data_IF_206849900817
#
_entry.id   IF_206849900817
#
_cell.length_a   1.000
_cell.length_b   1.000
_cell.length_c   1.000
_cell.angle_alpha   90.00
_cell.angle_beta   90.00
_cell.angle_gamma   90.00
#
_symmetry.space_group_name_H-M   'P 1'
#
loop_
_entity.id
_entity.type
_entity.pdbx_description
1 polymer ?
#
# COMPACT_ATOMS: atom_id res chain seq x y z
N UNK A 1 -22.63 -4.77 15.67
CA UNK A 1 -22.66 -6.14 15.64
C UNK A 1 -21.23 -6.93 16.31
N UNK A 2 -21.09 -6.92 17.88
CA UNK A 2 -19.50 -7.71 18.57
C UNK A 2 -19.76 -8.97 17.91
N UNK A 3 -18.45 -9.62 16.61
CA UNK A 3 -18.63 -11.33 17.08
C UNK A 3 -18.20 -11.51 18.06
N UNK A 4 -19.02 -12.45 18.91
CA UNK A 4 -18.55 -13.06 20.18
C UNK A 4 -17.56 -14.23 19.61
N UNK A 5 -16.24 -13.80 19.91
CA UNK A 5 -15.17 -14.94 19.12
C UNK A 5 -15.30 -15.91 20.69
N UNK A 6 -15.69 -16.93 20.29
CA UNK A 6 -15.63 -18.20 21.29
C UNK A 6 -13.99 -18.01 21.73
N UNK A 7 -13.65 -17.77 22.75
CA UNK A 7 -12.09 -17.78 23.36
C UNK A 7 -12.30 -19.04 23.98
N UNK A 8 -11.34 -19.92 23.96
CA UNK A 8 -11.10 -21.54 24.49
C UNK A 8 -10.24 -20.89 25.51
N UNK A 9 -10.52 -21.05 26.86
CA UNK A 9 -10.16 -21.19 28.09
C UNK A 9 -7.94 -20.75 28.15
N UNK A 10 -7.85 -21.56 27.24
CA UNK A 10 -6.34 -21.40 26.73
C UNK A 10 -6.05 -20.78 25.79
N UNK A 11 -6.16 -19.70 25.78
CA UNK A 11 -5.74 -18.40 24.75
C UNK A 11 -5.42 -17.99 25.45
N UNK A 12 -3.74 -17.60 25.07
CA UNK A 12 -2.93 -16.06 25.91
C UNK A 12 -3.28 -15.17 25.28
N UNK A 13 -3.43 -14.36 26.23
CA UNK A 13 -3.36 -12.97 26.21
C UNK A 13 -2.53 -12.28 26.65
N UNK A 14 -1.99 -10.65 25.97
CA UNK A 14 -0.77 -10.11 26.36
C UNK A 14 -1.42 -9.34 27.48
N UNK A 15 -0.69 -8.78 28.48
CA UNK A 15 -0.68 -8.12 29.61
C UNK A 15 -1.45 -6.78 28.77
N UNK A 16 -0.64 -6.24 28.04
CA UNK A 16 -0.35 -4.90 28.21
C UNK A 16 -2.23 -4.48 27.40
N UNK A 17 -2.35 -5.25 26.78
CA UNK A 17 -3.90 -5.14 26.05
C UNK A 17 -4.87 -5.67 26.61
N UNK A 18 -4.76 -5.93 27.85
CA UNK A 18 -6.28 -6.27 28.85
C UNK A 18 -6.87 -5.15 29.04
N UNK A 19 -6.15 -3.95 29.51
CA UNK A 19 -6.50 -2.75 30.06
C UNK A 19 -7.41 -2.60 29.22
N UNK A 20 -7.35 -2.36 27.84
CA UNK A 20 -7.65 -1.31 26.64
C UNK A 20 -8.67 -2.74 26.66
N UNK A 21 -9.04 -3.84 26.47
CA UNK A 21 -9.88 -4.96 26.40
C UNK A 21 -11.05 -4.74 27.23
N UNK A 22 -10.40 -4.50 28.66
CA UNK A 22 -11.55 -3.97 29.61
C UNK A 22 -12.38 -2.30 29.54
N UNK A 23 -11.80 -1.62 29.06
CA UNK A 23 -12.26 -0.37 28.25
C UNK A 23 -13.04 -0.53 27.19
N UNK A 24 -13.02 -1.61 26.62
CA UNK A 24 -13.95 -1.68 25.08
C UNK A 24 -14.79 -2.99 25.87
N UNK A 25 -14.45 -3.58 26.72
CA UNK A 25 -15.97 -4.25 27.53
C UNK A 25 -16.87 -3.37 28.17
N UNK A 26 -16.48 -1.88 28.20
CA UNK A 26 -17.68 -1.10 29.20
C UNK A 26 -16.87 -1.20 30.95
N UNK A 27 -16.14 -1.50 31.34
CA UNK A 27 -15.57 -1.40 32.38
C UNK A 27 -14.33 -0.40 32.84
N UNK A 28 -15.31 0.27 33.49
CA UNK A 28 -14.19 1.77 34.06
C UNK A 28 -13.73 1.20 35.03
N UNK A 29 -12.40 1.25 34.54
CA UNK A 29 -11.65 0.19 35.67
C UNK A 29 -10.67 1.23 36.38
N UNK A 30 -10.42 1.45 37.46
CA UNK A 30 -9.32 2.14 38.53
C UNK A 30 -7.72 1.87 38.55
N UNK A 31 -6.60 2.63 38.55
CA UNK A 31 -5.61 2.27 39.03
C UNK A 31 -5.15 1.16 39.75
N UNK A 32 -5.83 1.50 41.37
CA UNK A 32 -5.75 0.38 41.98
C UNK A 32 -6.10 -0.81 41.84
N UNK A 33 -7.84 -0.81 40.99
CA UNK A 33 -8.30 -1.87 41.09
C UNK A 33 -7.68 -3.25 39.62
N UNK A 34 -6.98 -2.10 38.64
CA UNK A 34 -6.30 -2.61 37.66
C UNK A 34 -4.85 -3.28 38.69
N UNK A 35 -4.00 -2.74 39.10
CA UNK A 35 -2.90 -3.06 40.18
C UNK A 35 -3.19 -4.84 40.76
N UNK A 36 -4.32 -4.27 41.51
CA UNK A 36 -5.29 -5.50 42.39
C UNK A 36 -5.35 -6.81 41.14
N UNK A 37 -5.45 -6.84 40.10
CA UNK A 37 -6.14 -7.55 38.93
C UNK A 37 -4.68 -7.88 38.84
N UNK A 38 -3.56 -6.90 37.87
CA UNK A 38 -1.92 -7.97 38.07
C UNK A 38 -1.28 -8.04 38.85
N UNK A 39 -1.59 -8.29 40.21
CA UNK A 39 -0.99 -8.98 41.47
C UNK A 39 -1.64 -10.58 41.73
N UNK A 40 -2.67 -10.43 40.93
CA UNK A 40 -3.86 -11.98 41.13
C UNK A 40 -3.87 -12.81 39.90
N UNK A 41 -2.72 -12.28 39.07
CA UNK A 41 -2.91 -12.59 37.53
C UNK A 41 -1.76 -13.45 37.32
N UNK A 42 -1.02 -14.78 37.15
CA UNK A 42 0.09 -15.05 37.11
C UNK A 42 0.73 -14.86 35.00
N UNK A 43 1.25 -13.81 35.16
CA UNK A 43 1.91 -13.40 34.08
C UNK A 43 3.26 -14.43 33.98
N UNK A 44 3.24 -14.60 32.63
CA UNK A 44 4.17 -15.97 32.21
C UNK A 44 5.66 -15.10 31.53
N UNK A 45 6.84 -15.17 31.85
CA UNK A 45 8.22 -14.65 31.14
C UNK A 45 8.74 -14.08 29.92
N UNK A 46 6.95 -14.31 29.11
CA UNK A 46 6.57 -13.92 27.60
C UNK A 46 5.57 -12.73 27.93
N UNK A 47 5.35 -11.81 29.63
CA UNK A 47 4.20 -11.30 29.64
C UNK A 47 2.82 -11.23 29.00
N UNK A 48 2.78 -12.79 28.88
CA UNK A 48 1.40 -13.13 28.43
C UNK A 48 0.61 -14.12 29.83
N UNK A 49 -0.79 -13.77 30.20
CA UNK A 49 -1.61 -14.60 30.57
C UNK A 49 -2.51 -15.48 29.98
N UNK A 50 -3.15 -16.70 30.56
CA UNK A 50 -4.43 -17.24 29.97
C UNK A 50 -5.26 -16.44 30.06
N UNK A 51 -6.57 -16.54 29.24
CA UNK A 51 -7.83 -15.86 29.36
C UNK A 51 -8.61 -16.48 30.71
N UNK A 52 -8.49 -17.46 30.97
CA UNK A 52 -9.13 -18.23 31.95
C UNK A 52 -8.75 -17.65 33.08
N UNK A 53 -7.50 -17.33 33.59
CA UNK A 53 -7.12 -16.82 34.70
C UNK A 53 -7.19 -15.57 34.51
N UNK A 54 -7.04 -14.60 33.65
CA UNK A 54 -7.46 -13.51 33.29
C UNK A 54 -9.20 -13.32 34.13
N UNK A 55 -9.62 -14.30 33.11
CA UNK A 55 -11.47 -13.75 33.46
C UNK A 55 -11.55 -14.33 34.76
N UNK A 56 -11.07 -15.25 36.02
CA UNK A 56 -11.07 -15.37 37.03
C UNK A 56 -10.63 -14.57 37.61
N UNK A 57 -9.23 -13.79 37.76
CA UNK A 57 -9.10 -12.15 38.57
C UNK A 57 -10.11 -11.60 37.85
N UNK A 58 -10.49 -11.40 36.69
CA UNK A 58 -11.37 -10.15 36.68
C UNK A 58 -12.62 -10.39 37.56
N UNK A 59 -13.31 -11.84 37.28
CA UNK A 59 -14.48 -12.11 38.16
C UNK A 59 -14.68 -11.79 39.61
N UNK A 60 -13.17 -11.54 40.36
CA UNK A 60 -12.95 -11.31 41.51
C UNK A 60 -12.99 -10.50 41.55
N UNK A 61 -12.12 -9.45 41.10
CA UNK A 61 -11.86 -8.06 41.44
C UNK A 61 -13.13 -7.31 40.94
N UNK A 62 -14.13 -7.68 40.18
CA UNK A 62 -15.20 -6.57 39.46
C UNK A 62 -16.58 -7.23 39.39
N UNK A 63 -16.45 -8.07 40.39
CA UNK A 63 -17.57 -9.26 40.64
C UNK A 63 -18.90 -8.29 41.03
N UNK A 64 -18.85 -6.66 40.89
CA UNK A 64 -20.10 -5.99 40.64
C UNK A 64 -20.86 -5.64 39.17
N UNK A 65 -19.82 -5.62 38.71
CA UNK A 65 -19.72 -4.65 37.28
C UNK A 65 -19.89 -6.15 36.28
N UNK A 66 -19.13 -6.87 36.50
CA UNK A 66 -19.16 -7.98 35.23
C UNK A 66 -20.84 -8.82 35.13
N UNK A 67 -21.76 -8.54 36.28
CA UNK A 67 -22.76 -9.19 36.60
C UNK A 67 -23.84 -8.28 35.89
N UNK A 68 -23.80 -7.16 35.93
CA UNK A 68 -24.49 -5.99 35.07
C UNK A 68 -24.16 -6.38 33.63
N UNK A 69 -22.83 -6.14 33.60
CA UNK A 69 -22.69 -6.76 31.94
C UNK A 69 -23.07 -8.29 31.36
N UNK A 70 -23.40 -8.91 31.98
CA UNK A 70 -23.72 -10.07 31.82
C UNK A 70 -25.77 -10.45 32.39
N UNK A 71 -25.84 -9.50 32.51
CA UNK A 71 -27.41 -9.69 32.69
C UNK A 71 -27.96 -9.35 31.54
N UNK A 72 -28.43 -9.71 30.59
CA UNK A 72 -29.07 -9.71 29.84
C UNK A 72 -30.74 -9.97 30.49
N UNK A 73 -31.61 -10.01 30.04
CA UNK A 73 -32.91 -10.24 30.64
C UNK A 73 -32.98 -11.38 29.94
N UNK A 74 -33.07 -12.98 30.84
CA UNK A 74 -32.90 -14.01 30.42
C UNK A 74 -31.98 -14.85 31.34
N UNK A 75 -31.56 -14.64 32.83
CA UNK A 75 -31.62 -15.24 33.54
C UNK A 75 -31.66 -15.48 35.00
N UNK A 76 -32.71 -17.16 34.52
CA UNK A 76 -33.55 -17.79 35.64
C UNK A 76 -32.77 -17.52 36.94
N UNK A 77 -32.73 -17.20 37.92
CA UNK A 77 -32.48 -17.16 39.33
C UNK A 77 -33.24 -18.51 39.78
N UNK A 78 -33.21 -19.46 39.52
CA UNK A 78 -33.36 -20.50 40.31
C UNK A 78 -33.29 -20.45 42.03
N UNK A 79 -34.83 -18.95 42.53
CA UNK A 79 -34.99 -19.10 43.82
C UNK A 79 -36.15 -20.19 44.26
N UNK A 80 -35.24 -21.61 44.80
CA UNK A 80 -35.80 -22.77 45.57
C UNK A 80 -36.56 -21.91 46.48
N UNK A 81 -37.77 -21.82 46.48
CA UNK A 81 -38.83 -21.28 47.98
C UNK A 81 -40.14 -21.62 47.73
N UNK A 82 -40.41 -23.24 48.56
CA UNK A 82 -41.30 -23.75 48.67
C UNK A 82 -42.63 -22.59 49.33
N UNK A 83 -43.52 -22.76 48.79
CA UNK A 83 -44.68 -22.49 49.28
C UNK A 83 -46.03 -23.16 49.05
N UNK A 84 -46.63 -24.42 49.81
CA UNK A 84 -48.06 -25.02 50.11
C UNK A 84 -48.91 -24.43 48.73
N UNK A 85 -49.19 -25.76 47.93
CA UNK A 85 -50.75 -26.34 48.21
C UNK A 85 -51.90 -25.75 49.08
N UNK A 86 -52.38 -25.45 48.53
CA UNK A 86 -54.02 -24.80 49.75
C UNK A 86 -55.16 -24.86 48.30
N UNK A 87 -55.58 -26.75 48.26
CA UNK A 87 -56.45 -26.61 47.64
C UNK A 87 -57.58 -26.55 48.61
N UNK A 88 -58.98 -26.18 48.11
CA UNK A 88 -60.30 -26.29 48.84
C UNK A 88 -61.31 -26.22 47.57
N UNK A 89 -61.59 -27.37 47.29
CA UNK A 89 -62.81 -27.74 46.52
C UNK A 89 -64.15 -26.69 47.02
N UNK A 90 -65.05 -26.22 46.02
CA UNK A 90 -66.47 -26.62 46.61
C UNK A 90 -67.17 -25.66 45.88
N UNK A 91 -68.54 -26.11 45.07
CA UNK A 91 -69.77 -25.77 44.28
C UNK A 91 -69.81 -25.27 42.87
N UNK A 92 -70.54 -26.07 42.37
CA UNK A 92 -71.02 -25.47 40.83
C UNK A 92 -72.05 -25.07 40.82
N UNK A 93 -71.91 -23.33 39.92
CA UNK A 93 -73.50 -22.53 40.00
C UNK A 93 -72.93 -22.49 38.13
N UNK A 94 -74.27 -23.44 38.04
CA UNK A 94 -74.75 -23.43 36.05
C UNK A 94 -75.19 -22.11 36.03
N UNK A 95 -74.99 -20.95 35.59
CA UNK A 95 -75.62 -20.19 34.99
C UNK A 95 -75.14 -19.60 33.85
N UNK A 96 -76.49 -20.22 32.98
CA UNK A 96 -76.71 -19.80 31.67
C UNK A 96 -76.67 -18.48 31.64
N UNK A 97 -75.81 -17.24 30.98
CA UNK A 97 -76.08 -15.74 30.66
C UNK A 97 -75.55 -15.78 29.71
N UNK A 98 -76.29 -15.66 28.54
CA UNK A 98 -76.49 -14.48 27.41
C UNK A 98 -74.83 -13.93 26.34
N UNK A 99 -74.60 -14.82 25.27
CA UNK A 99 -73.36 -14.35 24.64
C UNK A 99 -73.26 -12.73 25.03
N UNK A 100 -71.77 -12.87 25.10
CA UNK A 100 -71.10 -11.73 25.14
C UNK A 100 -70.95 -11.03 23.93
N UNK A 101 -71.59 -10.22 23.53
CA UNK A 101 -71.42 -9.74 22.02
C UNK A 101 -69.90 -9.03 22.40
N UNK A 102 -69.64 -8.68 23.18
CA UNK A 102 -68.46 -8.00 23.42
C UNK A 102 -67.35 -9.57 23.04
N UNK A 103 -67.17 -10.15 23.38
CA UNK A 103 -66.06 -11.67 23.14
C UNK A 103 -66.10 -11.95 22.42
N UNK A 104 -67.02 -11.88 21.43
CA UNK A 104 -66.95 -11.99 19.49
C UNK A 104 -65.91 -10.78 19.05
N UNK A 105 -66.20 -9.92 19.25
CA UNK A 105 -65.67 -8.93 18.72
C UNK A 105 -64.44 -8.73 19.06
N UNK A 106 -63.93 -8.62 20.31
CA UNK A 106 -62.33 -8.83 20.90
C UNK A 106 -61.87 -10.33 19.85
N UNK A 107 -62.23 -11.39 19.91
CA UNK A 107 -61.84 -12.12 18.87
C UNK A 107 -61.23 -11.66 17.55
N UNK A 108 -62.82 -11.57 17.14
CA UNK A 108 -62.17 -10.64 16.01
C UNK A 108 -61.47 -10.07 15.24
N UNK A 109 -61.22 -8.98 16.38
CA UNK A 109 -59.90 -7.91 16.44
C UNK A 109 -58.78 -8.26 16.82
N UNK A 110 -58.69 -9.37 17.40
CA UNK A 110 -57.45 -10.18 17.89
C UNK A 110 -57.06 -11.10 16.28
N UNK A 111 -58.05 -11.75 15.67
CA UNK A 111 -57.78 -12.86 14.68
C UNK A 111 -57.09 -11.68 13.25
N UNK A 112 -57.82 -9.81 13.46
CA UNK A 112 -56.98 -9.35 12.53
C UNK A 112 -55.74 -9.17 12.86
N UNK A 113 -55.80 -8.52 13.86
CA UNK A 113 -54.08 -8.88 14.42
C UNK A 113 -53.08 -9.16 14.29
N UNK A 114 -53.73 -10.80 14.28
CA UNK A 114 -52.68 -11.51 14.29
C UNK A 114 -52.56 -11.44 12.30
N UNK A 115 -53.72 -12.04 11.94
CA UNK A 115 -53.20 -11.72 10.48
C UNK A 115 -52.39 -10.87 9.68
N UNK A 116 -52.67 -9.66 10.26
CA UNK A 116 -51.92 -8.29 10.07
C UNK A 116 -50.39 -8.64 10.39
N UNK A 117 -50.48 -8.80 11.72
CA UNK A 117 -48.78 -9.38 12.25
C UNK A 117 -48.16 -10.44 11.39
N UNK A 118 -48.62 -11.40 11.17
CA UNK A 118 -48.12 -12.77 10.06
C UNK A 118 -47.85 -11.80 8.65
N UNK A 119 -48.53 -10.81 8.30
CA UNK A 119 -47.99 -10.30 6.75
C UNK A 119 -47.37 -9.47 6.94
N UNK A 120 -47.38 -8.71 7.94
CA UNK A 120 -45.59 -7.70 7.99
C UNK A 120 -44.38 -8.83 8.46
N UNK A 121 -44.26 -9.70 9.48
CA UNK A 121 -43.62 -10.50 9.47
C UNK A 121 -43.07 -11.38 8.31
N UNK A 122 -43.80 -11.81 7.19
CA UNK A 122 -43.86 -12.39 6.10
C UNK A 122 -42.76 -10.90 4.69
N UNK A 123 -43.78 -9.84 4.95
CA UNK A 123 -43.00 -8.59 4.23
C UNK A 123 -41.48 -8.49 5.05
N UNK A 124 -41.04 -8.29 6.20
CA UNK A 124 -39.95 -8.22 6.77
C UNK A 124 -39.03 -9.39 6.56
N UNK A 125 -39.38 -10.65 6.11
CA UNK A 125 -38.47 -11.59 5.67
C UNK A 125 -38.15 -11.95 4.61
N UNK A 126 -39.20 -11.18 3.37
CA UNK A 126 -38.64 -10.63 2.39
C UNK A 126 -37.56 -9.71 1.59
N UNK A 127 -38.45 -8.54 2.64
CA UNK A 127 -37.47 -7.38 2.69
C UNK A 127 -35.68 -7.61 3.12
N UNK A 128 -35.31 -8.35 4.41
CA UNK A 128 -34.44 -9.34 5.04
C UNK A 128 -33.85 -9.89 4.16
N UNK A 129 -34.61 -10.78 3.19
CA UNK A 129 -33.91 -11.77 2.10
C UNK A 129 -32.87 -10.70 1.08
N UNK A 130 -33.92 -9.86 0.91
CA UNK A 130 -33.32 -9.08 -0.06
C UNK A 130 -32.33 -7.92 0.34
N UNK A 131 -32.03 -7.52 1.33
CA UNK A 131 -31.54 -6.90 2.17
C UNK A 131 -29.40 -7.66 2.07
N UNK A 132 -29.80 -8.64 2.51
CA UNK A 132 -28.97 -10.11 2.33
C UNK A 132 -28.41 -10.45 1.71
N UNK A 133 -29.06 -10.19 0.10
CA UNK A 133 -28.51 -10.91 -1.38
C UNK A 133 -27.99 -9.78 -1.76
N UNK A 134 -28.31 -8.32 -1.49
CA UNK A 134 -27.86 -7.01 -1.77
C UNK A 134 -26.14 -6.98 -1.32
N UNK A 135 -26.36 -7.46 0.50
CA UNK A 135 -25.17 -7.26 0.80
C UNK A 135 -24.08 -8.30 0.36
N UNK A 136 -24.65 -9.60 0.25
CA UNK A 136 -23.74 -10.59 -0.61
C UNK A 136 -23.38 -9.63 -1.62
N UNK A 137 -23.47 -9.15 -2.95
CA UNK A 137 -23.31 -8.64 -4.36
C UNK A 137 -22.20 -7.57 -4.07
N UNK A 138 -22.76 -6.83 -2.85
CA UNK A 138 -21.51 -5.41 -2.48
C UNK A 138 -20.45 -5.88 -1.79
N UNK A 139 -20.47 -7.24 -1.28
CA UNK A 139 -19.18 -8.04 -0.57
C UNK A 139 -18.58 -8.43 -1.39
N UNK A 140 -18.86 -9.25 -3.10
CA UNK A 140 -18.47 -9.17 -4.07
C UNK A 140 -17.92 -8.31 -4.97
N UNK A 141 -18.66 -7.50 -4.87
CA UNK A 141 -17.98 -6.29 -5.74
C UNK A 141 -16.57 -5.69 -5.23
N UNK A 142 -16.52 -5.20 -3.74
CA UNK A 142 -15.47 -5.11 -2.91
C UNK A 142 -14.61 -6.07 -3.30
N UNK A 143 -14.93 -7.35 -2.96
CA UNK A 143 -13.75 -8.09 -3.41
C UNK A 143 -12.93 -7.91 -4.38
N UNK A 144 -13.78 -7.71 -5.47
CA UNK A 144 -13.42 -7.27 -6.75
C UNK A 144 -12.71 -6.66 -7.37
N UNK A 145 -13.01 -5.23 -6.49
CA UNK A 145 -12.44 -4.13 -6.65
C UNK A 145 -11.10 -3.93 -6.11
N UNK A 146 -10.85 -4.69 -4.97
CA UNK A 146 -9.57 -4.50 -4.21
C UNK A 146 -8.91 -5.24 -5.05
N UNK A 147 -9.04 -6.51 -5.77
CA UNK A 147 -8.43 -7.43 -6.18
C UNK A 147 -7.60 -6.72 -7.60
N UNK A 148 -8.86 -5.52 -8.26
CA UNK A 148 -8.07 -4.80 -9.28
C UNK A 148 -7.26 -3.82 -8.63
N UNK A 149 -7.81 -3.53 -7.65
CA UNK A 149 -6.63 -2.26 -6.82
C UNK A 149 -5.69 -2.71 -6.85
N UNK A 150 -4.95 -4.42 -6.39
CA UNK A 150 -3.82 -4.74 -6.54
C UNK A 150 -3.26 -4.83 -7.33
N UNK A 151 -3.68 -5.54 -8.18
CA UNK A 151 -3.16 -5.55 -9.54
C UNK A 151 -2.75 -4.51 -10.38
N UNK A 152 -3.25 -3.32 -10.17
CA UNK A 152 -3.51 -1.72 -10.83
C UNK A 152 -1.72 -1.56 -9.90
N UNK A 153 -1.28 -1.66 -8.62
CA UNK A 153 -0.59 -1.15 -8.06
C UNK A 153 0.99 -1.88 -8.43
N UNK A 154 0.66 -3.58 -8.65
CA UNK A 154 1.40 -4.37 -9.16
C UNK A 154 2.15 -3.64 -10.26
N UNK A 155 1.37 -3.51 -11.52
CA UNK A 155 1.66 -2.71 -12.93
C UNK A 155 2.31 -1.28 -12.42
N UNK A 156 1.62 -0.53 -11.86
CA UNK A 156 2.46 0.93 -11.44
C UNK A 156 3.75 0.92 -10.82
N UNK A 157 4.16 -0.47 -10.00
CA UNK A 157 5.77 -0.79 -9.24
C UNK A 157 6.37 -0.96 -10.79
N UNK A 158 5.89 -1.94 -11.14
CA UNK A 158 6.14 -2.39 -12.78
C UNK A 158 6.90 -1.14 -14.06
N UNK A 159 6.04 -0.60 -14.25
CA UNK A 159 6.33 0.58 -15.05
C UNK A 159 7.29 1.65 -13.69
N UNK A 160 6.88 1.47 -13.06
CA UNK A 160 8.46 2.74 -12.29
C UNK A 160 9.56 1.98 -12.10
N UNK A 161 9.70 0.71 -12.09
CA UNK A 161 11.14 0.35 -12.51
C UNK A 161 11.33 0.40 -13.87
N UNK A 162 10.69 0.16 -14.97
CA UNK A 162 10.69 0.49 -16.05
C UNK A 162 11.25 1.86 -16.74
N UNK A 163 10.78 2.57 -15.83
CA UNK A 163 11.35 4.08 -16.27
C UNK A 163 12.66 4.26 -15.61
N UNK A 164 13.00 3.75 -14.28
CA UNK A 164 14.16 4.24 -13.55
C UNK A 164 15.19 3.25 -14.53
N UNK A 165 15.38 2.24 -15.70
CA UNK A 165 16.41 1.47 -16.23
C UNK A 165 16.33 2.34 -17.52
N UNK A 166 15.28 2.71 -18.03
CA UNK A 166 14.92 3.56 -18.80
C UNK A 166 16.07 5.27 -19.04
N UNK A 167 15.60 5.67 -17.94
CA UNK A 167 16.53 7.02 -17.37
C UNK A 167 18.05 6.51 -17.31
N UNK A 168 18.31 5.66 -17.01
CA UNK A 168 19.81 5.08 -16.08
C UNK A 168 20.52 5.09 -18.01
N UNK A 169 19.79 4.12 -18.45
CA UNK A 169 20.05 4.03 -20.21
C UNK A 169 19.98 5.29 -20.79
N UNK A 170 19.45 6.00 -20.55
CA UNK A 170 19.47 7.54 -21.19
C UNK A 170 20.26 8.61 -20.83
N UNK A 171 20.82 8.59 -19.78
CA UNK A 171 21.94 9.31 -19.28
C UNK A 171 23.50 8.73 -19.41
N UNK A 172 23.12 7.51 -19.75
CA UNK A 172 24.62 6.40 -20.05
C UNK A 172 24.49 6.94 -21.98
N UNK A 173 23.59 7.32 -22.60
CA UNK A 173 23.49 7.11 -23.94
C UNK A 173 24.37 9.05 -23.78
N UNK A 174 23.72 9.42 -23.18
CA UNK A 174 23.84 10.89 -23.35
C UNK A 174 25.69 11.24 -22.93
N UNK A 175 25.67 10.35 -22.23
CA UNK A 175 26.92 10.86 -21.37
C UNK A 175 28.32 9.78 -22.50
N UNK A 176 27.93 9.16 -23.21
CA UNK A 176 28.70 8.44 -24.35
C UNK A 176 28.34 10.12 -25.74
N UNK A 177 27.60 10.14 -25.89
CA UNK A 177 27.49 11.75 -26.81
C UNK A 177 28.37 12.85 -26.63
N UNK A 178 28.60 13.06 -25.19
CA UNK A 178 29.16 14.06 -25.22
C UNK A 178 30.93 13.50 -25.36
N UNK A 179 31.06 12.12 -24.96
CA UNK A 179 32.30 11.66 -24.74
C UNK A 179 32.93 11.62 -26.46
N UNK A 180 32.14 11.50 -27.38
CA UNK A 180 31.98 11.49 -29.22
C UNK A 180 31.94 12.51 -29.49
N UNK A 181 31.55 13.72 -29.50
CA UNK A 181 31.54 15.63 -29.40
C UNK A 181 32.85 15.63 -28.66
N UNK A 182 33.54 15.25 -28.04
CA UNK A 182 34.77 15.47 -27.93
C UNK A 182 36.26 14.83 -28.54
N UNK A 183 35.91 14.04 -28.85
CA UNK A 183 36.86 13.25 -30.08
C UNK A 183 36.81 13.97 -31.25
N UNK A 184 35.22 14.10 -31.52
CA UNK A 184 34.88 15.07 -32.70
C UNK A 184 35.45 16.40 -33.08
N UNK A 185 35.79 17.33 -31.38
CA UNK A 185 36.30 18.34 -31.50
C UNK A 185 38.24 18.30 -31.74
N UNK A 186 38.51 17.15 -30.78
CA UNK A 186 39.98 17.24 -31.03
C UNK A 186 40.38 16.44 -32.02
N UNK A 187 39.43 15.40 -33.07
CA UNK A 187 39.85 15.48 -34.50
C UNK A 187 39.83 16.49 -35.63
N UNK A 188 38.63 17.59 -35.13
CA UNK A 188 38.65 18.63 -36.07
C UNK A 188 39.75 19.84 -36.38
N UNK A 189 40.30 19.83 -34.83
CA UNK A 189 41.13 20.30 -34.52
C UNK A 189 42.59 19.66 -34.67
N UNK A 190 42.81 18.79 -34.90
CA UNK A 190 43.89 17.85 -35.67
C UNK A 190 43.87 18.28 -37.28
N UNK A 191 42.95 17.93 -37.75
CA UNK A 191 42.96 18.31 -39.23
C UNK A 191 43.36 19.67 -39.61
N UNK A 192 42.47 20.80 -38.43
CA UNK A 192 43.19 22.45 -39.11
C UNK A 192 44.38 22.30 -38.82
N UNK A 193 45.44 21.92 -38.05
CA UNK A 193 46.76 21.67 -37.64
C UNK A 193 47.47 21.24 -38.65
N UNK A 194 46.82 20.07 -38.92
CA UNK A 194 47.57 19.19 -40.07
C UNK A 194 47.21 19.84 -41.83
N UNK A 195 46.39 20.71 -41.71
CA UNK A 195 46.40 21.53 -42.86
C UNK A 195 46.73 22.72 -42.71
N UNK A 196 47.68 23.27 -41.70
CA UNK A 196 47.74 24.44 -41.73
C UNK A 196 49.14 24.11 -42.06
N UNK A 197 50.13 22.61 -40.89
CA UNK A 197 51.29 22.32 -41.69
C UNK A 197 51.16 22.25 -43.21
N UNK A 198 50.56 21.65 -43.65
CA UNK A 198 50.62 21.38 -45.28
C UNK A 198 50.45 22.67 -46.02
N UNK A 199 49.59 23.64 -45.54
CA UNK A 199 50.03 25.39 -46.28
C UNK A 199 50.98 26.10 -46.21
N UNK A 200 51.86 25.67 -44.82
CA UNK A 200 53.32 26.15 -44.13
C UNK A 200 54.45 25.69 -45.18
N UNK A 201 54.02 24.15 -45.23
CA UNK A 201 55.47 23.57 -46.01
C UNK A 201 55.04 23.66 -47.33
N UNK A 202 53.84 23.64 -48.23
CA UNK A 202 53.84 24.38 -49.36
C UNK A 202 54.54 25.87 -49.76
N UNK A 203 54.17 26.65 -49.21
CA UNK A 203 55.14 28.21 -49.08
C UNK A 203 56.45 28.06 -49.31
N UNK A 204 56.75 27.24 -48.29
CA UNK A 204 58.60 26.99 -48.09
C UNK A 204 59.05 26.47 -49.04
N UNK A 205 58.20 25.18 -49.95
CA UNK A 205 58.49 24.72 -51.01
C UNK A 205 58.75 25.45 -52.25
N UNK A 206 57.49 26.11 -52.12
CA UNK A 206 57.53 27.26 -53.49
C UNK A 206 58.53 28.14 -53.29
N UNK A 207 59.25 28.80 -52.56
CA UNK A 207 60.11 29.90 -52.04
C UNK A 207 61.45 29.18 -52.40
N UNK A 208 61.74 28.23 -51.60
CA UNK A 208 63.23 27.40 -52.09
C UNK A 208 63.06 27.41 -53.70
N UNK A 209 62.05 27.28 -54.35
CA UNK A 209 62.26 26.63 -55.41
C UNK A 209 62.18 27.77 -56.19
N UNK A 210 61.61 28.97 -56.06
CA UNK A 210 61.99 30.84 -56.42
C UNK A 210 63.54 30.85 -56.24
N UNK A 211 63.92 30.81 -55.26
CA UNK A 211 65.43 30.95 -54.86
C UNK A 211 66.16 30.04 -55.74
N UNK A 212 66.27 28.98 -55.82
CA UNK A 212 67.00 27.59 -56.51
C UNK A 212 67.32 28.73 -58.22
N UNK A 213 65.07 28.96 -58.70
CA UNK A 213 65.70 29.77 -60.03
C UNK A 213 66.55 30.91 -60.71
N UNK A 214 66.41 31.83 -58.94
CA UNK A 214 67.51 32.82 -59.45
C UNK A 214 68.53 32.60 -59.32
N UNK A 215 69.62 31.09 -58.23
CA UNK A 215 70.77 31.25 -58.35
C UNK A 215 71.02 30.75 -59.69
N UNK A 216 70.18 29.84 -60.47
CA UNK A 216 70.44 29.07 -61.65
C UNK A 216 70.76 30.03 -62.88
N UNK A 217 69.66 31.19 -62.60
CA UNK A 217 69.31 32.31 -63.71
C UNK A 217 70.87 33.45 -62.87
N UNK A 218 71.43 33.15 -62.14
CA UNK A 218 72.94 33.66 -62.25
C UNK A 218 73.87 33.00 -62.42
N UNK A 219 73.80 32.16 -62.71
CA UNK A 219 75.00 31.11 -62.90
C UNK A 219 74.54 30.91 -64.28
N UNK A 220 74.00 31.31 -64.88
CA UNK A 220 73.72 31.03 -66.34
C UNK A 220 74.04 32.51 -67.01
N UNK A 221 74.41 33.45 -66.63
CA UNK A 221 74.69 34.77 -66.50
C UNK A 221 76.16 34.83 -66.01
N UNK A 222 77.18 34.21 -65.16
CA UNK A 222 78.50 33.83 -64.94
C UNK A 222 79.17 32.72 -65.93
N UNK A 223 78.36 31.92 -66.63
CA UNK A 223 78.68 30.62 -67.52
C UNK A 223 79.11 31.28 -68.94
N UNK A 224 77.74 32.53 -69.13
CA UNK A 224 77.58 32.92 -70.58
C UNK A 224 78.69 34.15 -70.36
N UNK A 225 79.14 34.94 -69.26
CA UNK A 225 80.30 35.88 -69.57
C UNK A 225 81.40 35.04 -69.41
N UNK A 226 81.67 34.11 -68.65
CA UNK A 226 83.34 32.93 -68.77
C UNK A 226 83.57 32.42 -70.07
N UNK A 227 82.16 32.26 -70.71
CA UNK A 227 82.25 31.60 -71.90
C UNK A 227 82.93 32.59 -72.99
N UNK A 228 82.03 33.41 -73.36
CA UNK A 228 82.63 34.88 -73.75
C UNK A 228 84.33 35.12 -73.97
N UNK A 229 84.42 35.35 -72.25
CA UNK A 229 86.08 35.66 -72.17
C UNK A 229 86.90 34.43 -72.22
N UNK A 230 86.14 33.10 -72.37
CA UNK A 230 86.88 31.76 -73.16
C UNK A 230 87.44 31.97 -74.47
N UNK A 231 85.84 32.36 -75.40
CA UNK A 231 86.11 32.98 -77.00
C UNK A 231 87.38 34.12 -76.80
N UNK A 232 87.23 35.24 -76.27
CA UNK A 232 88.24 36.09 -76.77
C UNK A 232 89.90 35.77 -76.19
N UNK A 233 89.91 34.80 -75.48
CA UNK A 233 91.19 34.27 -75.55
C UNK A 233 91.31 33.72 -76.27
N UNK A 234 90.80 32.41 -76.67
CA UNK A 234 91.39 31.58 -77.81
C UNK A 234 91.61 32.56 -78.84
N UNK A 235 90.65 33.18 -79.28
CA UNK A 235 91.10 34.20 -80.58
C UNK A 235 92.49 35.44 -80.28
N UNK A 236 92.67 35.40 -78.95
CA UNK A 236 93.99 36.35 -78.91
C UNK A 236 95.68 35.13 -78.79
N UNK A 237 94.86 33.98 -78.76
CA UNK A 237 96.30 33.30 -78.69
C UNK A 237 96.19 32.65 -80.01
N UNK A 238 95.66 32.35 -80.97
CA UNK A 238 95.55 32.10 -82.22
C UNK A 238 96.56 33.11 -83.21
#
# INVERSE_FOLDING_TARGET
RGRRASLTPSVRLKVEKLETALGYLGIETTEQQQQSLRQRIQVDSMGTVAYGDFVQGARDVFRLQLDEATSGPGSITLSSGDVSTRGQTAEPVEQVTEGDEGEEDELESVKREWSNAVTEVKKLKEELSESERSRSQLSEELHRVTQEAKSAVEECRALRGRIHVAEAAQRQARGMEMDYEEVIHLLEAEITELKAQLSEQHGQSKDDAQDLRKRVAVLDCQLRKSELVKKTFEISTD
#
